data_IF_502762181369
#
_entry.id   IF_502762181369
#
_cell.length_a   1.000
_cell.length_b   1.000
_cell.length_c   1.000
_cell.angle_alpha   90.00
_cell.angle_beta   90.00
_cell.angle_gamma   90.00
#
_symmetry.space_group_name_H-M   'P 1'
#
loop_
_entity.id
_entity.type
_entity.pdbx_description
1 polymer ?
#
# COMPACT_ATOMS: atom_id res chain seq x y z
N UNK A 1 -22.17 21.63 -1.37
CA UNK A 1 -21.17 21.89 -2.80
C UNK A 1 -19.49 22.06 -2.94
N UNK A 2 -18.59 22.09 -1.38
CA UNK A 2 -17.84 21.85 -1.88
C UNK A 2 -17.37 20.34 -2.13
N UNK A 3 -18.21 19.21 -1.97
CA UNK A 3 -17.86 17.77 -2.17
C UNK A 3 -17.46 17.86 -3.76
N UNK A 4 -17.87 18.35 -4.59
CA UNK A 4 -18.34 18.34 -5.75
C UNK A 4 -16.86 18.97 -6.66
N UNK A 5 -16.15 19.34 -6.04
CA UNK A 5 -14.63 20.07 -6.30
C UNK A 5 -13.80 18.94 -6.58
N UNK A 6 -13.66 18.51 -5.16
CA UNK A 6 -12.76 17.33 -5.02
C UNK A 6 -12.72 16.40 -5.87
N UNK A 7 -13.39 15.85 -6.29
CA UNK A 7 -13.99 14.60 -7.17
C UNK A 7 -13.68 14.99 -8.90
N UNK A 8 -13.61 16.20 -8.77
CA UNK A 8 -13.63 16.63 -10.21
C UNK A 8 -12.16 17.00 -10.43
N UNK A 9 -11.56 17.93 -8.87
CA UNK A 9 -9.52 17.93 -9.24
C UNK A 9 -9.55 16.90 -9.41
N UNK A 10 -9.27 15.49 -8.33
CA UNK A 10 -8.86 14.16 -8.64
C UNK A 10 -9.17 14.04 -10.20
N UNK A 11 -9.95 13.59 -10.52
CA UNK A 11 -10.07 13.14 -12.10
C UNK A 11 -9.45 14.05 -12.99
N UNK A 12 -9.44 15.38 -13.09
CA UNK A 12 -8.29 16.11 -13.72
C UNK A 12 -6.74 15.80 -13.70
N UNK A 13 -6.52 15.61 -12.19
CA UNK A 13 -5.35 15.00 -12.10
C UNK A 13 -4.63 13.56 -12.71
N UNK A 14 -5.54 12.89 -12.27
CA UNK A 14 -5.65 11.52 -12.94
C UNK A 14 -5.42 11.22 -14.21
N UNK A 15 -6.30 12.16 -15.12
CA UNK A 15 -6.33 12.16 -16.75
C UNK A 15 -5.02 12.30 -16.72
N UNK A 16 -4.10 13.25 -16.42
CA UNK A 16 -2.88 13.45 -16.20
C UNK A 16 -1.83 12.69 -16.02
N UNK A 17 -1.62 11.77 -14.99
CA UNK A 17 -0.66 10.97 -14.41
C UNK A 17 -0.37 9.67 -15.13
N UNK A 18 0.05 9.65 -15.78
CA UNK A 18 -0.14 8.17 -16.70
C UNK A 18 0.69 7.08 -15.59
N UNK A 19 0.77 6.90 -14.30
CA UNK A 19 1.47 5.76 -13.61
C UNK A 19 -0.28 5.37 -12.94
N UNK A 20 -1.27 6.21 -13.11
CA UNK A 20 -2.18 5.44 -12.48
C UNK A 20 -3.67 5.03 -13.50
N UNK A 21 -3.84 3.46 -13.76
CA UNK A 21 -4.16 2.47 -14.66
C UNK A 21 -6.01 2.84 -14.11
N UNK A 22 -6.63 2.34 -14.55
CA UNK A 22 -8.59 2.16 -14.20
C UNK A 22 -8.76 1.46 -12.96
N UNK A 23 -7.86 0.60 -12.25
CA UNK A 23 -7.89 -0.11 -10.84
C UNK A 23 -7.63 0.70 -9.87
N UNK A 24 -6.82 1.61 -9.98
CA UNK A 24 -6.68 2.92 -9.18
C UNK A 24 -7.56 4.06 -9.04
N UNK A 25 -8.05 4.13 -10.20
CA UNK A 25 -9.64 4.73 -10.31
C UNK A 25 -10.83 4.21 -9.85
N UNK A 26 -11.10 3.07 -10.19
CA UNK A 26 -11.82 2.19 -9.11
C UNK A 26 -11.72 2.24 -7.77
N UNK A 27 -10.50 1.95 -6.98
CA UNK A 27 -10.11 1.76 -5.83
C UNK A 27 -10.31 3.13 -5.28
N UNK A 28 -9.76 3.96 -6.03
CA UNK A 28 -10.21 5.46 -5.27
C UNK A 28 -11.80 5.97 -4.98
N UNK A 29 -12.50 5.78 -6.31
CA UNK A 29 -14.19 6.02 -6.42
C UNK A 29 -14.54 5.30 -4.60
N UNK A 30 -13.75 3.82 -4.69
CA UNK A 30 -14.74 3.19 -3.58
C UNK A 30 -14.31 3.84 -1.99
N UNK A 31 -12.97 4.29 -1.71
CA UNK A 31 -12.21 5.03 -0.73
C UNK A 31 -13.47 6.18 -0.89
N UNK A 32 -13.73 7.29 -1.48
CA UNK A 32 -14.46 8.07 -1.59
C UNK A 32 -15.86 7.93 -1.49
N UNK A 33 -16.62 7.02 -1.55
CA UNK A 33 -17.34 6.55 -1.25
C UNK A 33 -17.54 5.90 0.41
N UNK A 34 -16.14 5.20 0.83
CA UNK A 34 -16.22 5.06 2.34
C UNK A 34 -16.03 6.21 2.93
N UNK A 35 -15.22 7.40 2.29
CA UNK A 35 -14.86 8.61 3.34
C UNK A 35 -16.36 9.20 3.48
N UNK A 36 -17.45 9.60 2.04
CA UNK A 36 -18.85 9.83 1.69
C UNK A 36 -19.79 9.32 3.15
N UNK A 37 -19.99 8.32 3.15
CA UNK A 37 -20.58 7.49 4.57
C UNK A 37 -20.34 7.70 5.53
N UNK A 38 -18.78 7.98 5.92
CA UNK A 38 -18.05 8.54 6.81
C UNK A 38 -18.64 10.43 6.91
N UNK A 39 -19.03 10.54 6.49
CA UNK A 39 -19.69 12.05 6.29
C UNK A 39 -18.50 13.25 6.05
N UNK A 40 -17.28 12.59 5.20
CA UNK A 40 -16.51 13.62 5.10
C UNK A 40 -15.14 13.86 5.82
N UNK A 41 -14.92 13.13 6.91
CA UNK A 41 -14.07 13.23 8.09
C UNK A 41 -12.93 12.33 7.78
N UNK A 42 -12.02 13.27 8.04
CA UNK A 42 -10.86 12.46 7.99
C UNK A 42 -10.01 12.19 9.35
N UNK A 43 -9.48 11.40 9.47
CA UNK A 43 -9.16 10.19 9.32
C UNK A 43 -10.65 9.11 8.88
N UNK A 44 -10.75 8.21 8.44
CA UNK A 44 -12.15 7.17 8.22
C UNK A 44 -11.38 5.95 7.85
N UNK A 45 -12.14 4.86 8.62
CA UNK A 45 -11.54 3.57 8.51
C UNK A 45 -12.51 2.65 7.25
N UNK A 46 -10.99 1.81 7.08
CA UNK A 46 -11.51 0.93 5.74
C UNK A 46 -11.05 -0.90 6.40
N UNK A 47 -11.96 -1.71 5.35
CA UNK A 47 -11.48 -2.98 5.44
C UNK A 47 -11.13 -3.37 4.15
N UNK A 48 -9.98 -4.25 4.15
CA UNK A 48 -9.32 -4.66 3.06
C UNK A 48 -10.85 -5.54 2.04
N UNK A 49 -11.37 -6.22 2.53
CA UNK A 49 -12.41 -7.09 1.97
C UNK A 49 -13.72 -5.80 1.45
N UNK A 50 -14.01 -4.88 2.04
CA UNK A 50 -15.12 -4.19 1.66
C UNK A 50 -14.67 -3.71 0.44
N UNK A 51 -13.75 -2.49 0.56
CA UNK A 51 -12.98 -1.65 -0.60
C UNK A 51 -12.62 -2.97 -2.01
N UNK A 52 -12.17 -4.35 -1.49
CA UNK A 52 -11.77 -4.99 -2.65
C UNK A 52 -13.24 -4.82 -3.66
N UNK A 53 -14.33 -5.60 -2.89
CA UNK A 53 -15.85 -5.76 -3.08
C UNK A 53 -16.34 -4.49 -3.65
N UNK A 54 -16.09 -3.59 -3.53
CA UNK A 54 -16.58 -2.44 -3.79
C UNK A 54 -15.72 -1.82 -5.11
N UNK A 55 -14.66 -1.95 -5.40
CA UNK A 55 -13.33 -1.41 -6.37
C UNK A 55 -13.39 -2.37 -7.49
N UNK A 56 -14.43 -3.89 -7.13
CA UNK A 56 -14.38 -4.82 -7.95
C UNK A 56 -13.18 -5.46 -8.26
N UNK A 57 -11.98 -5.48 -7.53
CA UNK A 57 -10.48 -5.25 -7.75
C UNK A 57 -10.93 -7.26 -6.70
N UNK A 58 -10.49 -8.12 -7.21
CA UNK A 58 -10.59 -9.87 -7.09
C UNK A 58 -8.88 -9.97 -6.61
N UNK A 59 -8.42 -9.42 -6.76
CA UNK A 59 -6.65 -9.64 -6.62
C UNK A 59 -6.09 -8.51 -5.27
N UNK A 60 -5.85 -10.12 -4.53
CA UNK A 60 -5.28 -8.85 -3.36
C UNK A 60 -3.95 -7.96 -3.84
N UNK A 61 -3.08 -8.62 -4.65
CA UNK A 61 -1.86 -7.61 -4.75
C UNK A 61 -2.30 -7.01 -5.61
N UNK A 62 -3.49 -6.95 -6.91
CA UNK A 62 -3.50 -5.30 -6.99
C UNK A 62 -3.95 -4.46 -5.88
N UNK A 63 -5.09 -4.61 -5.14
CA UNK A 63 -5.33 -4.13 -4.50
C UNK A 63 -4.29 -3.24 -3.59
N UNK A 64 -3.08 -4.06 -3.57
CA UNK A 64 -1.95 -3.75 -2.30
C UNK A 64 -1.09 -2.66 -3.86
N UNK A 65 -0.89 -3.08 -4.42
CA UNK A 65 -0.73 -2.10 -5.89
C UNK A 65 -1.29 -1.14 -5.74
N UNK A 66 -2.70 -1.03 -5.95
CA UNK A 66 -3.23 0.54 -6.00
C UNK A 66 -3.07 1.30 -5.09
N UNK A 67 -3.59 0.53 -3.80
CA UNK A 67 -4.29 1.58 -2.80
C UNK A 67 -2.17 2.07 -2.31
N UNK A 68 -1.00 1.76 -2.45
CA UNK A 68 0.49 2.14 -2.40
C UNK A 68 0.40 3.17 -3.87
N UNK A 69 0.07 2.99 -4.71
CA UNK A 69 0.33 4.07 -5.86
C UNK A 69 -0.14 5.04 -5.83
N UNK A 70 -1.98 5.38 -5.35
CA UNK A 70 -2.35 6.32 -4.85
C UNK A 70 -1.49 7.21 -3.70
N UNK A 71 -1.07 6.09 -2.90
CA UNK A 71 -0.45 7.13 -1.58
C UNK A 71 0.88 7.77 -2.04
N UNK A 72 1.49 7.12 -2.99
CA UNK A 72 2.65 7.57 -3.74
C UNK A 72 2.55 9.21 -4.34
N UNK A 73 1.53 8.92 -5.15
CA UNK A 73 0.97 9.83 -5.91
C UNK A 73 0.26 11.11 -5.18
N UNK A 74 -0.02 10.49 -3.62
CA UNK A 74 0.03 12.18 -2.72
C UNK A 74 -1.86 12.24 -3.12
N UNK A 75 -2.49 11.32 -3.67
CA UNK A 75 -3.89 11.28 -3.54
C UNK A 75 -4.85 10.68 -2.39
N UNK A 76 -3.93 9.99 -1.44
CA UNK A 76 -4.10 9.54 -0.21
C UNK A 76 -3.36 9.64 0.89
N UNK A 77 -3.52 9.69 2.34
CA UNK A 77 -2.86 9.29 3.16
C UNK A 77 -3.23 7.67 3.59
N UNK A 78 -2.13 6.91 3.58
CA UNK A 78 -2.53 5.23 3.98
C UNK A 78 -2.16 4.63 5.27
N UNK A 79 -2.42 4.36 5.95
CA UNK A 79 -2.32 4.21 7.46
C UNK A 79 -2.25 2.33 7.68
N UNK A 80 -1.78 1.74 7.01
CA UNK A 80 -2.28 0.05 7.18
C UNK A 80 -2.39 -0.58 8.67
N UNK A 81 -3.71 -1.17 9.41
CA UNK A 81 -4.17 -1.63 10.42
C UNK A 81 -4.22 -3.48 9.40
N UNK A 82 -3.36 -4.37 10.44
CA UNK A 82 -3.49 -5.73 10.29
C UNK A 82 -4.42 -6.26 11.00
N UNK A 83 -5.35 -5.67 12.15
CA UNK A 83 -6.71 -5.94 13.08
C UNK A 83 -7.83 -5.49 12.18
N UNK A 84 -8.36 -6.63 11.67
CA UNK A 84 -9.76 -7.24 11.11
C UNK A 84 -10.73 -5.98 11.71
N UNK A 85 -11.02 -5.84 12.84
CA UNK A 85 -11.55 -4.87 13.87
C UNK A 85 -11.25 -3.59 13.75
N UNK A 86 -10.13 -3.13 13.93
CA UNK A 86 -9.67 -1.89 13.91
C UNK A 86 -10.00 -1.24 12.35
N UNK A 87 -9.69 -2.03 11.43
CA UNK A 87 -9.17 -1.50 9.79
C UNK A 87 -8.39 -0.52 9.86
N UNK A 88 -7.93 -0.34 8.60
CA UNK A 88 -6.66 0.57 8.22
C UNK A 88 -7.45 1.88 8.09
N UNK A 89 -6.67 2.83 8.60
CA UNK A 89 -6.75 4.55 7.95
C UNK A 89 -6.74 5.18 6.53
N UNK A 90 -7.97 5.72 6.03
CA UNK A 90 -7.06 6.57 4.87
C UNK A 90 -7.69 8.08 5.08
N UNK A 91 -6.80 9.22 4.63
CA UNK A 91 -7.19 10.22 4.45
C UNK A 91 -7.52 10.50 3.19
N UNK A 92 -8.47 11.40 2.28
CA UNK A 92 -8.52 11.84 1.00
C UNK A 92 -7.51 13.07 1.16
N UNK A 93 -7.15 13.10 0.26
CA UNK A 93 -6.36 14.99 0.24
C UNK A 93 -7.19 15.60 0.00
N UNK A 94 -7.21 17.00 0.30
CA UNK A 94 -8.06 17.84 -0.67
C UNK A 94 -6.95 18.69 -1.20
N UNK A 95 -7.24 18.97 -2.53
CA UNK A 95 -6.60 19.54 -3.26
C UNK A 95 -6.54 21.07 -3.26
N UNK A 96 -7.59 21.92 -3.11
CA UNK A 96 -8.10 22.83 -2.68
C UNK A 96 -7.25 23.29 -1.41
N UNK A 97 -6.94 22.83 -0.33
CA UNK A 97 -6.64 22.80 0.94
C UNK A 97 -5.18 23.49 0.79
N UNK A 98 -4.51 23.02 -0.29
CA UNK A 98 -3.32 23.43 -0.01
C UNK A 98 -2.66 24.93 -0.29
N UNK A 99 -3.42 26.12 -0.21
CA UNK A 99 -3.06 27.11 0.29
C UNK A 99 -2.59 27.80 1.59
N UNK A 100 -3.30 26.91 2.52
CA UNK A 100 -3.50 27.22 4.19
C UNK A 100 -2.22 26.25 4.64
N UNK A 101 -1.79 24.98 3.79
CA UNK A 101 -0.99 23.78 4.94
C UNK A 101 0.48 23.52 4.89
N UNK A 102 0.84 24.54 3.51
CA UNK A 102 2.65 25.07 3.76
C UNK A 102 3.63 24.67 4.89
N UNK A 103 3.57 24.99 5.98
CA UNK A 103 3.76 24.62 7.46
C UNK A 103 3.55 23.21 7.99
N UNK A 104 2.85 22.53 7.56
CA UNK A 104 3.15 21.19 8.02
C UNK A 104 3.36 20.15 7.41
N UNK A 105 3.30 20.27 5.61
CA UNK A 105 3.98 19.33 4.72
C UNK A 105 5.60 19.67 4.95
N UNK A 106 5.94 20.61 5.20
CA UNK A 106 7.61 20.55 5.63
C UNK A 106 8.44 19.56 6.54
N UNK A 107 7.73 19.29 7.78
CA UNK A 107 7.82 18.43 8.74
C UNK A 107 7.85 17.29 7.98
N UNK A 108 7.08 16.45 7.50
CA UNK A 108 7.22 15.22 7.16
C UNK A 108 7.02 15.05 5.83
N UNK A 109 7.03 16.00 4.54
CA UNK A 109 8.36 15.39 3.06
C UNK A 109 9.75 15.59 3.22
N UNK A 110 10.50 15.48 4.19
CA UNK A 110 11.53 15.54 4.60
C UNK A 110 12.34 13.94 4.51
N UNK A 111 11.00 13.21 4.48
CA UNK A 111 11.63 11.55 4.41
C UNK A 111 11.23 10.73 3.08
N UNK A 112 10.71 11.53 2.17
CA UNK A 112 9.76 10.52 1.31
C UNK A 112 10.09 11.16 -0.35
N UNK A 113 11.13 12.11 -0.47
CA UNK A 113 11.38 12.41 -1.73
C UNK A 113 12.90 12.90 -1.95
N UNK A 114 13.17 12.19 -1.45
CA UNK A 114 14.61 12.49 -2.35
C UNK A 114 15.53 10.82 -2.05
N UNK A 115 16.37 10.21 -2.69
CA UNK A 115 16.87 9.22 -3.05
C UNK A 115 16.83 7.71 -3.57
N UNK A 116 17.47 7.41 -4.69
CA UNK A 116 17.48 6.52 -6.21
C UNK A 116 17.27 5.19 -5.14
N UNK A 117 16.36 4.27 -5.57
CA UNK A 117 15.68 2.77 -5.50
C UNK A 117 16.43 2.40 -4.51
N UNK A 118 16.27 2.79 -3.61
CA UNK A 118 17.16 1.95 -2.33
C UNK A 118 16.20 0.67 -1.70
N UNK A 119 16.25 -0.15 -1.65
CA UNK A 119 15.47 -1.21 -1.40
C UNK A 119 14.59 -1.14 0.02
N UNK A 120 13.77 -1.14 -0.01
CA UNK A 120 12.72 -0.88 1.06
C UNK A 120 12.39 -2.52 1.64
N UNK A 121 13.14 -2.33 2.57
CA UNK A 121 13.05 -3.77 3.70
C UNK A 121 11.75 -3.56 4.08
N UNK A 122 10.93 -5.15 3.88
CA UNK A 122 9.22 -5.24 3.57
C UNK A 122 9.44 -5.07 5.41
N UNK A 123 8.15 -4.69 5.53
CA UNK A 123 7.66 -5.18 7.20
C UNK A 123 6.80 -6.27 7.31
N UNK A 124 7.25 -7.22 8.10
CA UNK A 124 6.84 -8.83 8.40
C UNK A 124 5.54 -8.81 7.88
N UNK A 125 4.38 -7.79 8.11
CA UNK A 125 3.26 -8.30 8.07
C UNK A 125 2.72 -8.44 6.51
N UNK A 126 3.81 -6.90 5.47
CA UNK A 126 4.01 -7.92 3.66
C UNK A 126 4.31 -9.01 3.40
N UNK A 127 5.28 -9.07 4.45
CA UNK A 127 5.87 -11.01 3.94
C UNK A 127 4.45 -11.94 4.42
N UNK A 128 4.02 -11.75 6.10
CA UNK A 128 3.41 -12.40 6.23
C UNK A 128 2.10 -12.90 5.20
N UNK A 129 1.17 -11.65 4.98
CA UNK A 129 0.19 -11.85 3.56
C UNK A 129 0.87 -12.48 2.36
N UNK A 130 2.18 -11.86 2.04
CA UNK A 130 2.26 -12.67 1.16
C UNK A 130 3.02 -14.32 0.68
N UNK A 131 3.17 -14.65 2.23
CA UNK A 131 3.11 -16.73 2.34
C UNK A 131 1.85 -16.94 2.47
N UNK A 132 0.68 -16.11 3.18
CA UNK A 132 -0.42 -17.07 3.29
C UNK A 132 -1.51 -16.67 2.14
N UNK A 133 -1.20 -16.13 0.81
CA UNK A 133 -1.51 -16.21 -0.31
C UNK A 133 -1.13 -16.98 -1.01
N UNK A 134 -0.37 -17.94 -0.84
CA UNK A 134 0.23 -18.91 -1.28
C UNK A 134 0.08 -20.27 -0.33
N UNK A 135 -0.87 -20.27 0.25
CA UNK A 135 -1.26 -21.92 1.69
C UNK A 135 0.03 -21.88 2.12
N UNK A 136 0.52 -20.97 2.91
CA UNK A 136 1.95 -21.38 3.40
C UNK A 136 1.71 -21.00 4.90
N UNK A 137 1.89 -21.32 5.77
CA UNK A 137 1.68 -20.70 7.61
C UNK A 137 2.52 -19.27 7.96
N UNK A 138 1.76 -18.28 8.60
CA UNK A 138 2.61 -17.43 8.90
C UNK A 138 3.87 -18.00 9.52
N UNK A 139 3.92 -18.81 10.17
CA UNK A 139 5.57 -19.56 11.01
C UNK A 139 6.41 -19.71 9.48
N UNK A 140 6.26 -19.79 8.65
CA UNK A 140 6.99 -19.49 7.20
C UNK A 140 7.50 -18.40 6.89
N UNK A 141 6.66 -17.32 6.92
CA UNK A 141 7.00 -16.07 6.50
C UNK A 141 7.60 -15.45 7.88
N UNK A 142 7.88 -15.66 8.94
CA UNK A 142 8.41 -15.42 10.65
C UNK A 142 9.82 -15.84 9.96
N UNK A 143 10.05 -17.32 9.44
CA UNK A 143 11.12 -17.71 9.40
C UNK A 143 11.85 -17.31 8.31
N UNK A 144 11.44 -16.48 6.75
CA UNK A 144 12.02 -16.34 6.43
C UNK A 144 12.12 -14.84 6.37
N UNK A 145 11.21 -13.98 6.84
CA UNK A 145 11.42 -11.90 7.79
C UNK A 145 12.91 -12.64 8.51
N UNK A 146 12.65 -13.20 9.30
CA UNK A 146 13.68 -13.37 10.09
C UNK A 146 15.06 -13.84 10.25
N UNK A 147 15.06 -14.56 8.78
CA UNK A 147 16.03 -15.16 8.06
C UNK A 147 16.69 -13.89 7.78
N UNK A 148 16.05 -12.84 6.28
CA UNK A 148 16.53 -11.66 5.75
C UNK A 148 17.26 -10.70 7.24
N UNK A 149 16.37 -10.42 8.10
CA UNK A 149 16.58 -9.87 9.04
C UNK A 149 17.94 -9.91 9.50
N UNK A 150 18.03 -11.00 9.80
CA UNK A 150 19.53 -11.24 10.10
C UNK A 150 20.70 -11.14 9.58
N UNK A 151 20.66 -11.64 8.35
CA UNK A 151 21.06 -10.51 7.37
C UNK A 151 21.32 -9.42 6.91
N UNK A 152 20.41 -8.79 7.53
CA UNK A 152 20.58 -7.19 6.99
C UNK A 152 20.14 -6.91 5.47
N UNK A 153 19.00 -7.95 5.19
CA UNK A 153 18.49 -8.02 3.71
C UNK A 153 19.71 -7.93 2.77
N UNK A 154 20.78 -9.03 3.22
CA UNK A 154 21.54 -8.91 1.80
C UNK A 154 21.68 -10.06 1.37
N UNK A 155 22.06 -10.49 -0.01
CA UNK A 155 22.50 -11.65 -1.14
C UNK A 155 23.30 -12.24 -0.56
N UNK A 156 23.35 -13.47 -0.55
CA UNK A 156 25.22 -14.23 -0.78
C UNK A 156 26.09 -13.54 -1.03
N UNK A 157 26.25 -13.07 -2.09
CA UNK A 157 27.17 -12.17 -2.28
C UNK A 157 27.62 -10.49 -1.57
N UNK A 158 26.51 -10.43 -0.46
CA UNK A 158 26.62 -9.15 0.29
C UNK A 158 26.28 -8.00 -0.13
N UNK A 159 25.93 -8.05 -1.61
CA UNK A 159 24.88 -7.11 -2.35
C UNK A 159 23.80 -6.68 -1.72
N UNK A 160 22.81 -5.59 -1.38
CA UNK A 160 21.58 -5.44 -0.55
C UNK A 160 20.88 -5.94 -1.94
N UNK A 161 19.77 -6.80 -1.30
CA UNK A 161 18.32 -7.19 -2.01
C UNK A 161 17.79 -6.58 -2.69
N UNK A 162 17.79 -6.38 -3.82
CA UNK A 162 16.44 -5.55 -4.80
C UNK A 162 15.28 -5.85 -4.85
N UNK A 163 14.79 -7.06 -4.23
CA UNK A 163 13.50 -7.63 -3.98
C UNK A 163 13.26 -8.34 -3.18
N UNK A 164 12.44 -8.44 -2.27
CA UNK A 164 12.03 -9.59 -1.28
C UNK A 164 11.34 -10.52 -1.99
N UNK A 165 10.42 -10.14 -2.52
CA UNK A 165 9.28 -11.05 -3.35
C UNK A 165 10.16 -12.06 -4.26
N UNK A 166 11.02 -11.58 -4.80
CA UNK A 166 12.09 -12.94 -5.22
C UNK A 166 12.70 -13.73 -5.01
N UNK A 167 13.24 -13.48 -3.83
CA UNK A 167 13.63 -13.86 -2.52
C UNK A 167 12.80 -15.03 -2.19
N UNK A 168 11.72 -14.49 -1.74
CA UNK A 168 10.42 -15.81 -1.17
C UNK A 168 10.16 -16.42 -1.82
N UNK A 169 9.76 -16.32 -3.27
CA UNK A 169 9.47 -16.92 -4.73
C UNK A 169 10.59 -18.64 -4.43
N UNK A 170 11.63 -18.30 -4.25
CA UNK A 170 12.93 -19.03 -4.44
C UNK A 170 12.82 -19.57 -2.75
N UNK A 171 12.53 -19.66 -1.67
CA UNK A 171 12.35 -19.84 -0.33
C UNK A 171 11.15 -20.78 -0.41
N UNK A 172 10.31 -20.52 -1.10
CA UNK A 172 8.67 -21.41 -1.55
C UNK A 172 9.00 -22.24 -2.03
N UNK A 173 9.96 -22.52 -3.19
CA UNK A 173 10.35 -23.15 -4.11
C UNK A 173 11.23 -24.59 -3.72
N UNK A 174 11.86 -23.84 -3.05
CA UNK A 174 12.81 -25.28 -2.21
C UNK A 174 11.65 -25.63 -0.94
N UNK A 175 11.14 -24.86 -0.36
CA UNK A 175 10.23 -26.11 0.78
C UNK A 175 9.69 -26.91 0.27
N UNK A 176 8.73 -26.31 -0.77
CA UNK A 176 8.33 -27.29 -1.89
C UNK A 176 9.13 -28.58 -2.24
N UNK A 177 10.22 -28.41 -2.92
CA UNK A 177 11.39 -29.69 -2.93
C UNK A 177 11.61 -30.60 -1.75
N UNK A 178 11.76 -30.14 -0.72
CA UNK A 178 11.93 -30.42 0.68
C UNK A 178 10.60 -31.54 1.11
N UNK A 179 9.60 -31.33 0.95
CA UNK A 179 8.44 -31.88 1.19
C UNK A 179 7.93 -32.95 0.03
N UNK A 180 8.64 -32.77 -1.07
CA UNK A 180 8.36 -34.12 -2.05
C UNK A 180 9.59 -35.37 -1.84
#
# INVERSE_FOLDING_TARGET
MKNNKNIIGFFERVIEDERLYPSHISMYVSLFQFWSLNRFQNPFRISREDVMKLSKIRSIATYHKCIRELYRAGFIRYSPSYNSYKGSLVEIIDFDTEKAGEKKISQNQNFLLQDEIRFLVPVFNEVELYFTERDLPSAEADRFFSFYRSKNWKLSNEKPMKCWQAAARNWISELKKSIN
#
